data_IF_772398317962
#
_entry.id   IF_772398317962
#
_cell.length_a   1.000
_cell.length_b   1.000
_cell.length_c   1.000
_cell.angle_alpha   90.00
_cell.angle_beta   90.00
_cell.angle_gamma   90.00
#
_symmetry.space_group_name_H-M   'P 1'
#
loop_
_entity.id
_entity.type
_entity.pdbx_description
1 polymer ?
#
# COMPACT_ATOMS: atom_id res chain seq x y z
N UNK A 1 -13.30 15.17 37.95
CA UNK A 1 -14.50 15.65 36.85
C UNK A 1 -13.38 15.78 34.93
N UNK A 2 -12.29 16.13 34.81
CA UNK A 2 -11.48 16.19 33.07
C UNK A 2 -11.47 15.04 32.30
N UNK A 3 -10.81 13.76 33.42
CA UNK A 3 -10.52 12.57 33.14
C UNK A 3 -11.46 11.92 32.22
N UNK A 4 -12.95 11.83 32.90
CA UNK A 4 -14.16 11.30 32.28
C UNK A 4 -14.67 11.66 31.27
N UNK A 5 -14.69 13.20 30.80
CA UNK A 5 -14.46 13.99 29.75
C UNK A 5 -14.06 13.37 28.64
N UNK A 6 -12.61 13.04 29.11
CA UNK A 6 -11.91 12.77 27.54
C UNK A 6 -11.95 11.64 26.83
N UNK A 7 -12.17 10.25 28.16
CA UNK A 7 -12.39 8.99 27.88
C UNK A 7 -13.33 9.04 26.67
N UNK A 8 -14.52 9.76 27.08
CA UNK A 8 -15.76 9.20 25.96
C UNK A 8 -15.52 9.99 24.74
N UNK A 9 -15.18 11.16 24.84
CA UNK A 9 -14.72 11.39 23.11
C UNK A 9 -13.74 11.09 22.71
N UNK A 10 -12.75 10.42 23.05
CA UNK A 10 -11.75 8.95 22.31
C UNK A 10 -12.76 8.00 21.91
N UNK A 11 -13.15 7.61 23.00
CA UNK A 11 -14.84 6.12 22.12
C UNK A 11 -15.51 6.60 21.63
N UNK A 12 -15.68 7.81 21.36
CA UNK A 12 -16.80 8.09 20.72
C UNK A 12 -15.86 8.37 18.89
N UNK A 13 -14.54 8.89 19.04
CA UNK A 13 -14.04 9.34 17.45
C UNK A 13 -13.70 7.80 17.01
N UNK A 14 -13.66 7.03 17.94
CA UNK A 14 -13.04 5.39 17.45
C UNK A 14 -13.70 5.38 16.78
N UNK A 15 -15.49 4.99 17.21
CA UNK A 15 -16.63 4.72 17.06
C UNK A 15 -17.13 5.06 15.66
N UNK A 16 -16.71 6.27 15.73
CA UNK A 16 -17.19 6.98 14.28
C UNK A 16 -15.74 6.85 13.32
N UNK A 17 -14.90 6.16 13.58
CA UNK A 17 -13.47 5.89 12.75
C UNK A 17 -13.21 5.02 12.02
N UNK A 18 -13.66 3.78 13.00
CA UNK A 18 -12.76 2.48 13.13
C UNK A 18 -13.65 1.82 11.63
N UNK A 19 -14.80 2.05 11.83
CA UNK A 19 -15.62 1.50 10.11
C UNK A 19 -14.99 1.99 8.93
N UNK A 20 -14.86 3.28 8.76
CA UNK A 20 -14.22 4.15 7.29
C UNK A 20 -12.82 3.14 7.78
N UNK A 21 -11.98 3.45 8.29
CA UNK A 21 -10.89 2.96 8.91
C UNK A 21 -9.90 1.34 7.91
N UNK A 22 -11.42 0.60 8.54
CA UNK A 22 -11.36 -0.67 7.82
C UNK A 22 -12.03 -0.87 6.79
N UNK A 23 -12.51 -0.24 6.08
CA UNK A 23 -13.24 0.19 4.75
C UNK A 23 -11.73 0.75 3.57
N UNK A 24 -11.26 1.14 4.30
CA UNK A 24 -9.86 2.04 3.58
C UNK A 24 -8.74 1.25 3.48
N UNK A 25 -8.74 -0.11 4.64
CA UNK A 25 -7.62 -0.63 4.41
C UNK A 25 -7.83 -1.88 3.55
N UNK A 26 -9.45 -2.46 3.71
CA UNK A 26 -9.88 -3.17 2.39
C UNK A 26 -9.56 -2.51 1.21
N UNK A 27 -9.99 -1.44 0.60
CA UNK A 27 -9.64 -0.75 -0.47
C UNK A 27 -8.28 -1.04 -0.61
N UNK A 28 -7.19 -0.58 -0.18
CA UNK A 28 -5.74 -0.58 -0.29
C UNK A 28 -5.54 -1.81 -0.88
N UNK A 29 -5.62 -3.18 0.16
CA UNK A 29 -5.58 -4.55 -0.44
C UNK A 29 -6.32 -4.59 -1.75
N UNK A 30 -7.19 -4.29 -2.26
CA UNK A 30 -8.01 -4.91 -3.17
C UNK A 30 -7.04 -4.00 -4.40
N UNK A 31 -6.61 -2.63 -3.86
CA UNK A 31 -5.39 -1.88 -5.02
C UNK A 31 -4.42 -2.70 -5.48
N UNK A 32 -3.75 -3.32 -4.34
CA UNK A 32 -2.65 -3.84 -4.02
C UNK A 32 -2.30 -5.02 -4.97
N UNK A 33 -3.79 -5.99 -4.49
CA UNK A 33 -4.04 -7.02 -5.57
C UNK A 33 -4.16 -6.86 -6.91
N UNK A 34 -4.98 -5.93 -7.94
CA UNK A 34 -4.54 -5.62 -8.88
C UNK A 34 -3.67 -5.18 -10.01
N UNK A 35 -2.67 -4.22 -8.74
CA UNK A 35 -1.50 -4.01 -9.39
C UNK A 35 -0.52 -5.19 -9.43
N UNK A 36 -0.74 -6.19 -8.26
CA UNK A 36 0.02 -7.55 -8.86
C UNK A 36 -0.28 -8.09 -9.76
N UNK A 37 -1.80 -7.95 -10.02
CA UNK A 37 -2.01 -8.91 -11.14
C UNK A 37 -1.60 -8.59 -12.41
N UNK A 38 -1.49 -7.14 -12.42
CA UNK A 38 -1.00 -5.99 -13.35
C UNK A 38 0.68 -6.48 -13.84
N UNK A 39 1.18 -6.66 -12.64
CA UNK A 39 2.51 -6.90 -12.28
C UNK A 39 2.60 -8.67 -12.67
N UNK A 40 1.77 -9.47 -12.89
CA UNK A 40 1.94 -10.94 -13.04
C UNK A 40 1.59 -10.61 -14.42
N UNK A 41 1.24 -9.83 -15.21
CA UNK A 41 0.75 -10.18 -16.84
C UNK A 41 1.71 -9.67 -17.80
N UNK A 42 2.62 -8.77 -17.00
CA UNK A 42 3.77 -7.93 -17.95
C UNK A 42 5.04 -8.82 -17.77
N UNK A 43 5.61 -9.30 -18.94
CA UNK A 43 6.72 -10.06 -18.94
C UNK A 43 7.91 -9.35 -18.68
N UNK A 44 8.57 -10.05 -18.10
CA UNK A 44 10.10 -9.57 -17.99
C UNK A 44 10.63 -8.62 -19.08
N UNK A 45 11.78 -7.74 -19.01
CA UNK A 45 12.53 -7.26 -20.08
C UNK A 45 13.65 -8.35 -20.94
N UNK A 46 13.78 -8.88 -22.04
CA UNK A 46 14.91 -9.51 -22.51
C UNK A 46 16.64 -8.91 -22.08
N UNK A 47 16.36 -7.28 -21.85
CA UNK A 47 17.09 -6.24 -21.50
C UNK A 47 17.45 -6.00 -20.44
N UNK A 48 16.59 -6.80 -19.34
CA UNK A 48 16.04 -5.97 -17.92
C UNK A 48 17.84 -5.99 -17.04
N UNK A 49 18.71 -7.41 -17.11
CA UNK A 49 19.95 -7.29 -16.54
C UNK A 49 20.67 -5.93 -16.90
N UNK A 50 20.95 -5.49 -18.24
CA UNK A 50 21.34 -4.14 -18.65
C UNK A 50 21.11 -3.07 -18.25
N UNK A 51 19.33 -2.91 -17.76
CA UNK A 51 18.51 -1.73 -17.37
C UNK A 51 19.03 -1.23 -15.62
N UNK A 52 19.84 -3.21 -15.39
CA UNK A 52 19.66 -2.96 -13.24
C UNK A 52 21.43 -2.44 -13.44
N UNK A 53 22.21 -2.52 -14.26
CA UNK A 53 23.50 -2.20 -14.09
C UNK A 53 23.92 -1.00 -14.75
N UNK A 54 22.86 0.13 -15.37
CA UNK A 54 22.44 0.97 -16.03
C UNK A 54 23.18 1.29 -17.25
N UNK A 55 23.66 0.31 -17.64
CA UNK A 55 23.70 0.07 -19.42
C UNK A 55 23.15 0.03 -20.64
N UNK A 56 21.36 0.28 -20.34
CA UNK A 56 20.81 0.74 -21.06
C UNK A 56 19.38 1.25 -20.45
N UNK A 57 18.79 2.34 -21.00
CA UNK A 57 17.77 2.90 -20.35
C UNK A 57 16.60 1.86 -20.11
N UNK A 58 15.62 2.35 -18.98
CA UNK A 58 14.69 1.95 -18.84
C UNK A 58 13.30 1.58 -20.20
N UNK A 59 13.43 0.27 -20.03
CA UNK A 59 12.02 0.20 -21.21
C UNK A 59 10.38 0.33 -20.61
N UNK A 60 9.45 0.35 -21.19
CA UNK A 60 8.36 0.52 -20.93
C UNK A 60 7.80 -1.16 -19.55
N UNK A 61 8.37 -2.26 -19.88
CA UNK A 61 8.00 -3.23 -18.90
C UNK A 61 8.66 -3.28 -17.73
N UNK A 62 10.17 -3.12 -17.66
CA UNK A 62 11.13 -2.69 -16.78
C UNK A 62 10.25 -1.58 -16.00
N UNK A 63 10.35 -0.67 -16.45
CA UNK A 63 9.63 0.72 -15.79
C UNK A 63 8.42 0.29 -14.93
N UNK A 64 7.41 -0.05 -15.51
CA UNK A 64 6.06 -0.57 -14.69
C UNK A 64 6.20 -1.55 -13.73
N UNK A 65 6.58 -2.71 -14.29
CA UNK A 65 6.99 -3.67 -13.23
C UNK A 65 7.47 -3.12 -11.67
N UNK A 66 9.10 -2.62 -12.04
CA UNK A 66 9.31 -2.11 -11.02
C UNK A 66 9.02 -0.68 -10.24
N UNK A 67 7.97 0.14 -11.18
CA UNK A 67 7.29 0.83 -10.34
C UNK A 67 6.23 0.40 -9.20
N UNK A 68 5.35 -0.61 -10.17
CA UNK A 68 4.49 -1.69 -8.91
C UNK A 68 4.97 -2.25 -8.09
N UNK A 69 6.33 -3.01 -8.13
CA UNK A 69 6.91 -3.03 -7.03
C UNK A 69 7.31 -2.24 -5.92
N UNK A 70 7.98 -1.22 -6.05
CA UNK A 70 8.27 -0.34 -4.85
C UNK A 70 7.12 0.35 -4.64
N UNK A 71 6.31 0.55 -5.07
CA UNK A 71 5.06 1.34 -4.87
C UNK A 71 3.89 0.06 -3.66
N UNK A 72 4.27 -1.08 -4.14
CA UNK A 72 3.63 -2.20 -3.03
C UNK A 72 4.35 -2.23 -1.96
N UNK A 73 5.88 -2.55 -1.91
CA UNK A 73 6.55 -2.54 -0.87
C UNK A 73 6.88 -1.49 0.04
N UNK A 74 6.89 -0.23 0.01
CA UNK A 74 7.27 0.71 0.09
C UNK A 74 6.54 1.61 0.56
N UNK A 75 5.06 1.69 0.05
CA UNK A 75 4.09 2.31 0.48
C UNK A 75 2.53 1.57 0.77
N UNK A 76 2.11 0.54 0.11
CA UNK A 76 1.03 0.27 0.09
C UNK A 76 0.91 -0.99 1.84
N UNK A 77 2.25 -1.61 1.68
CA UNK A 77 2.01 -2.49 2.60
C UNK A 77 2.27 -2.18 3.96
N UNK A 78 3.40 -1.12 3.63
CA UNK A 78 3.85 -0.41 5.07
C UNK A 78 2.53 0.62 5.52
N UNK A 79 1.65 1.32 4.38
CA UNK A 79 0.66 1.77 5.01
C UNK A 79 -0.54 1.25 5.67
N UNK A 80 -0.96 0.14 4.82
CA UNK A 80 -1.73 -1.02 5.37
C UNK A 80 -1.52 -1.69 7.11
N UNK A 81 -0.36 -1.88 6.82
CA UNK A 81 0.43 -2.53 8.73
C UNK A 81 0.47 -1.37 9.15
N UNK A 82 0.45 -0.11 9.08
CA UNK A 82 0.38 0.95 10.08
C UNK A 82 -1.03 1.35 10.68
N UNK A 83 -1.84 1.07 9.39
CA UNK A 83 -3.38 1.38 9.49
C UNK A 83 -3.87 0.02 10.56
N UNK A 84 -3.72 -0.90 10.36
CA UNK A 84 -4.53 -1.66 10.93
C UNK A 84 -3.56 -1.80 12.56
N UNK A 85 -3.09 -1.53 12.79
CA UNK A 85 -2.24 -1.02 14.03
C UNK A 85 -2.97 -0.28 15.12
N UNK A 86 -3.79 0.50 14.13
CA UNK A 86 -4.81 0.85 14.56
C UNK A 86 -5.96 0.64 15.50
N UNK A 87 -6.42 -0.49 14.95
CA UNK A 87 -7.40 -0.75 15.06
C UNK A 87 -7.27 -2.03 16.36
N UNK A 88 -5.78 -2.92 16.12
CA UNK A 88 -6.11 -3.98 17.27
C UNK A 88 -5.78 -3.03 18.51
#
# INVERSE_FOLDING_TARGET
>A
MSQEKGRTMEEDLKAQTEAPLRRSIAELHAIGQRLNELHARLPPSSREDAMLLGEDDPDYSFRVRTTIECAQRDHLDAAITALQTLLD
#
